data_IF_504490168996
#
_entry.id   IF_504490168996
#
_cell.length_a   1.000
_cell.length_b   1.000
_cell.length_c   1.000
_cell.angle_alpha   90.00
_cell.angle_beta   90.00
_cell.angle_gamma   90.00
#
_symmetry.space_group_name_H-M   'P 1'
#
loop_
_entity.id
_entity.type
_entity.pdbx_description
1 polymer ?
#
# COMPACT_ATOMS: atom_id res chain seq x y z
N UNK A 1 -26.87 14.79 -20.46
CA UNK A 1 -26.42 13.94 -18.80
C UNK A 1 -25.50 13.06 -19.27
N UNK A 2 -24.56 13.11 -19.72
CA UNK A 2 -23.30 12.72 -20.18
C UNK A 2 -21.84 13.51 -19.04
N UNK A 3 -21.37 12.42 -18.12
CA UNK A 3 -20.38 12.99 -17.53
C UNK A 3 -19.35 12.25 -18.04
N UNK A 4 -19.04 13.28 -18.84
CA UNK A 4 -17.68 12.76 -19.88
C UNK A 4 -16.54 13.17 -18.71
N UNK A 5 -15.35 12.08 -18.49
CA UNK A 5 -14.71 12.70 -17.67
C UNK A 5 -13.96 13.61 -18.28
N UNK A 6 -13.75 14.61 -17.69
CA UNK A 6 -12.22 15.42 -18.16
C UNK A 6 -11.50 15.05 -17.84
N UNK A 7 -10.01 14.96 -18.72
CA UNK A 7 -8.59 14.96 -18.97
C UNK A 7 -8.21 16.10 -17.85
N UNK A 8 -8.25 16.12 -17.13
CA UNK A 8 -7.64 17.23 -15.74
C UNK A 8 -6.50 17.28 -15.87
N UNK A 9 -5.77 18.47 -16.59
CA UNK A 9 -4.20 18.66 -16.33
C UNK A 9 -3.71 19.23 -14.61
N UNK A 10 -3.09 18.40 -14.20
CA UNK A 10 -2.72 19.07 -13.11
C UNK A 10 -0.98 19.32 -12.82
N UNK A 11 -1.18 21.26 -12.86
CA UNK A 11 0.33 21.50 -12.70
C UNK A 11 0.70 21.49 -11.14
N UNK A 12 1.85 21.05 -10.84
CA UNK A 12 1.89 21.14 -9.50
C UNK A 12 3.09 21.56 -9.14
N UNK A 13 3.34 22.99 -8.14
CA UNK A 13 5.09 22.99 -8.40
C UNK A 13 5.46 23.77 -6.76
N UNK A 14 6.40 23.56 -6.51
CA UNK A 14 7.15 23.63 -4.95
C UNK A 14 7.80 24.74 -4.99
N UNK A 15 7.79 26.01 -4.30
CA UNK A 15 9.25 26.79 -4.03
C UNK A 15 8.94 28.36 -5.29
N UNK A 16 7.55 27.87 -6.10
CA UNK A 16 7.46 28.65 -7.21
C UNK A 16 5.61 29.93 -6.64
N UNK A 17 6.11 31.29 -7.61
CA UNK A 17 5.33 31.87 -7.40
C UNK A 17 3.85 31.20 -7.94
N UNK A 18 2.26 31.73 -7.12
CA UNK A 18 1.30 31.01 -7.95
C UNK A 18 1.04 31.96 -9.07
N UNK A 19 0.82 32.81 -9.22
CA UNK A 19 0.81 33.92 -10.20
C UNK A 19 1.69 34.28 -11.41
N UNK A 20 2.85 33.77 -11.44
CA UNK A 20 3.84 33.22 -12.28
C UNK A 20 3.36 31.79 -13.32
N UNK A 21 3.27 30.93 -12.13
CA UNK A 21 3.27 29.63 -12.71
C UNK A 21 1.17 29.38 -13.46
N UNK A 22 0.69 30.26 -12.90
CA UNK A 22 -1.08 30.64 -13.41
C UNK A 22 -0.28 31.47 -15.36
N UNK A 23 0.76 32.41 -14.50
CA UNK A 23 0.85 33.48 -16.22
C UNK A 23 1.37 32.35 -17.09
N UNK A 24 2.17 31.21 -17.09
CA UNK A 24 2.79 30.29 -17.74
C UNK A 24 1.97 29.30 -18.56
N UNK A 25 0.87 28.86 -17.19
CA UNK A 25 0.05 28.17 -18.20
C UNK A 25 -1.26 28.83 -19.22
N UNK A 26 -1.69 30.07 -19.11
CA UNK A 26 -2.68 30.67 -19.83
C UNK A 26 -2.05 30.34 -20.96
N UNK A 27 -0.74 30.29 -21.60
CA UNK A 27 -0.46 30.33 -22.76
C UNK A 27 -0.54 28.91 -23.59
N UNK A 28 -0.74 27.74 -22.65
CA UNK A 28 -0.60 26.86 -22.98
C UNK A 28 -2.16 26.43 -23.77
N UNK A 29 -2.38 25.45 -24.95
CA UNK A 29 -3.64 25.28 -25.32
C UNK A 29 -3.65 23.84 -25.48
N UNK A 30 -4.56 23.22 -24.31
CA UNK A 30 -5.10 21.77 -24.38
C UNK A 30 -5.80 21.24 -25.07
N UNK A 31 -6.00 20.16 -25.79
CA UNK A 31 -7.31 19.82 -26.04
C UNK A 31 -8.62 19.33 -25.05
N UNK A 32 -9.51 19.52 -25.62
CA UNK A 32 -10.89 19.92 -24.43
C UNK A 32 -11.42 18.29 -25.05
N UNK A 33 -11.01 17.03 -25.58
CA UNK A 33 -11.28 15.79 -25.66
C UNK A 33 -11.97 15.11 -24.44
N UNK A 34 -13.15 14.62 -24.83
CA UNK A 34 -13.98 14.17 -23.53
C UNK A 34 -12.98 12.98 -23.48
N UNK A 35 -12.19 12.35 -22.09
CA UNK A 35 -11.95 11.26 -21.93
C UNK A 35 -12.37 9.82 -22.06
N UNK A 36 -11.62 8.83 -22.39
CA UNK A 36 -12.72 7.45 -22.51
C UNK A 36 -13.33 7.44 -20.86
N UNK A 37 -14.73 6.64 -21.17
CA UNK A 37 -14.99 6.26 -20.46
C UNK A 37 -14.79 5.34 -19.35
N UNK A 38 -14.94 5.53 -18.08
CA UNK A 38 -14.67 5.18 -17.14
C UNK A 38 -15.23 3.74 -16.81
N UNK A 39 -14.08 2.40 -16.87
CA UNK A 39 -14.60 1.00 -16.36
C UNK A 39 -13.95 0.79 -15.33
N UNK A 40 -15.30 0.33 -14.65
CA UNK A 40 -14.43 -0.31 -13.18
C UNK A 40 -13.57 -1.30 -13.07
N UNK A 41 -12.60 -1.14 -12.51
CA UNK A 41 -11.50 -2.40 -12.33
C UNK A 41 -12.33 -3.52 -11.80
N UNK A 42 -12.31 -4.98 -11.85
CA UNK A 42 -12.73 -6.05 -10.88
C UNK A 42 -11.43 -6.51 -9.99
N UNK A 43 -11.23 -6.86 -9.16
CA UNK A 43 -10.18 -7.63 -8.70
C UNK A 43 -10.22 -9.22 -9.13
N UNK A 44 -9.47 -9.65 -9.59
CA UNK A 44 -9.19 -10.87 -9.90
C UNK A 44 -8.22 -11.43 -9.13
N UNK A 45 -9.27 -12.99 -8.58
CA UNK A 45 -7.93 -13.82 -7.65
C UNK A 45 -7.23 -14.81 -8.56
N UNK A 46 -5.98 -15.27 -8.59
CA UNK A 46 -5.03 -15.66 -9.40
C UNK A 46 -3.89 -16.14 -8.75
N UNK A 47 -3.06 -16.68 -9.54
CA UNK A 47 -1.63 -17.06 -9.27
C UNK A 47 -0.90 -16.90 -10.75
N UNK A 48 0.16 -16.51 -10.71
CA UNK A 48 1.22 -16.20 -11.20
C UNK A 48 2.94 -16.03 -10.98
N UNK A 49 3.33 -17.06 -11.65
CA UNK A 49 4.59 -17.51 -11.05
C UNK A 49 5.34 -17.63 -12.57
N UNK A 50 6.68 -16.91 -12.14
CA UNK A 50 7.99 -16.87 -13.68
C UNK A 50 8.95 -17.64 -12.86
N UNK A 51 9.66 -18.57 -13.28
CA UNK A 51 10.75 -19.17 -12.93
C UNK A 51 12.28 -18.29 -14.07
N UNK A 52 12.86 -17.94 -12.69
CA UNK A 52 14.01 -16.76 -12.94
C UNK A 52 15.02 -17.55 -12.03
N UNK A 53 16.00 -17.52 -12.87
CA UNK A 53 17.06 -17.91 -12.13
C UNK A 53 17.97 -16.60 -11.31
N UNK A 54 17.41 -16.80 -10.11
CA UNK A 54 17.78 -15.70 -8.89
C UNK A 54 18.29 -16.77 -7.53
N UNK A 55 18.84 -16.13 -6.96
CA UNK A 55 19.62 -16.51 -5.86
C UNK A 55 18.50 -16.59 -4.52
N UNK A 56 17.26 -15.60 -4.70
CA UNK A 56 16.40 -15.31 -3.90
C UNK A 56 14.61 -15.72 -5.03
N UNK A 57 13.65 -15.68 -4.12
CA UNK A 57 12.44 -15.80 -4.55
C UNK A 57 11.59 -14.51 -4.05
N UNK A 58 11.21 -14.02 -4.75
CA UNK A 58 10.47 -12.56 -4.46
C UNK A 58 8.86 -13.43 -4.51
N UNK A 59 7.66 -13.10 -3.55
CA UNK A 59 7.15 -12.94 -3.72
C UNK A 59 5.78 -12.26 -3.12
N UNK A 60 4.57 -11.81 -3.59
CA UNK A 60 3.33 -10.51 -2.98
C UNK A 60 2.54 -11.96 -3.03
N UNK A 61 1.89 -12.04 -1.57
CA UNK A 61 0.38 -12.38 -1.45
C UNK A 61 -0.54 -10.98 -1.47
N UNK A 62 -1.79 -10.83 -2.31
CA UNK A 62 -2.40 -10.05 -2.09
C UNK A 62 -3.86 -9.96 -2.21
N UNK A 63 -4.70 -9.41 -1.23
CA UNK A 63 -6.03 -9.55 -1.46
C UNK A 63 -6.99 -7.73 -1.63
N UNK A 64 -8.37 -7.71 -2.25
CA UNK A 64 -8.65 -6.93 -2.46
C UNK A 64 -8.37 -5.78 -1.16
N UNK A 65 -8.27 -4.52 -1.85
CA UNK A 65 -8.10 -3.25 -0.98
C UNK A 65 -8.86 -2.38 -0.54
N UNK A 66 -8.86 -1.19 -0.73
CA UNK A 66 -9.74 0.05 -0.61
C UNK A 66 -9.52 0.99 -1.81
N UNK A 67 -10.83 1.66 -2.56
CA UNK A 67 -10.38 2.94 -3.64
C UNK A 67 -10.28 3.81 -3.15
N UNK A 68 -9.59 4.65 -3.31
CA UNK A 68 -9.48 6.22 -2.90
C UNK A 68 -10.77 6.85 -2.65
N UNK A 69 -11.91 6.84 -3.46
CA UNK A 69 -13.25 6.99 -2.95
C UNK A 69 -13.93 6.88 -1.31
N UNK A 70 -13.35 5.82 -0.96
CA UNK A 70 -13.35 4.89 0.67
C UNK A 70 -12.03 5.64 0.96
N UNK A 71 -12.43 7.07 1.73
CA UNK A 71 -10.56 7.45 2.13
C UNK A 71 -10.60 6.51 3.13
N UNK A 72 -12.12 6.58 4.53
CA UNK A 72 -11.65 6.16 5.74
C UNK A 72 -11.01 4.57 5.43
N UNK A 73 -11.58 3.99 4.83
CA UNK A 73 -10.93 2.45 4.53
C UNK A 73 -9.41 2.55 4.41
N UNK A 74 -9.19 3.29 3.21
CA UNK A 74 -7.42 3.85 2.85
C UNK A 74 -6.80 4.12 3.95
N UNK A 75 -7.54 4.44 4.78
CA UNK A 75 -6.51 5.32 5.93
C UNK A 75 -6.73 3.73 6.91
N UNK A 76 -7.38 3.00 7.36
CA UNK A 76 -7.68 2.45 8.09
C UNK A 76 -6.80 0.91 7.11
N UNK A 77 -6.89 0.97 6.31
CA UNK A 77 -5.57 -0.39 6.00
C UNK A 77 -4.67 0.35 6.03
N UNK A 78 -4.44 1.86 5.69
CA UNK A 78 -2.54 2.56 5.89
C UNK A 78 -2.52 2.33 7.30
N UNK A 79 -3.08 2.14 8.54
CA UNK A 79 -2.52 2.56 9.58
C UNK A 79 -2.33 0.84 9.87
N UNK A 80 -3.51 -0.17 9.43
CA UNK A 80 -3.11 -1.63 9.42
C UNK A 80 -1.70 -2.16 8.82
N UNK A 81 -1.41 -1.58 7.37
CA UNK A 81 0.09 -1.83 6.79
C UNK A 81 1.06 -1.42 8.35
N UNK A 82 1.33 0.04 8.41
CA UNK A 82 2.18 0.01 9.42
C UNK A 82 1.89 -0.41 10.66
N UNK A 83 1.33 -1.36 11.09
CA UNK A 83 0.95 -1.88 12.10
C UNK A 83 1.63 -3.47 12.03
N UNK A 84 1.33 -3.85 10.51
CA UNK A 84 2.19 -5.36 10.58
C UNK A 84 3.74 -4.85 10.26
N UNK A 85 4.12 -3.97 9.52
CA UNK A 85 5.58 -3.51 9.33
C UNK A 85 5.49 -3.11 8.03
N UNK A 86 5.67 -1.93 7.55
CA UNK A 86 5.74 -1.59 6.28
C UNK A 86 7.20 -0.90 6.43
N UNK A 87 7.83 -1.17 5.26
CA UNK A 87 9.06 -0.49 5.22
C UNK A 87 10.09 -1.62 5.02
N UNK A 88 11.33 -0.89 4.51
CA UNK A 88 12.75 -2.03 4.44
C UNK A 88 13.46 -2.01 5.48
N UNK A 89 13.83 -3.32 5.97
CA UNK A 89 14.72 -3.71 6.72
C UNK A 89 15.88 -2.76 7.02
N UNK A 90 16.18 -2.30 7.83
CA UNK A 90 16.88 -1.46 8.42
C UNK A 90 18.68 -2.72 8.74
N UNK A 91 19.81 -2.44 8.44
CA UNK A 91 20.91 -3.34 8.75
C UNK A 91 20.75 -3.10 10.09
N UNK A 92 21.46 -3.99 11.06
CA UNK A 92 21.19 -4.09 12.51
C UNK A 92 19.88 -3.47 13.28
N UNK A 93 19.16 -3.83 12.88
CA UNK A 93 17.59 -3.71 13.52
C UNK A 93 17.29 -5.35 13.64
N UNK A 94 17.44 -5.38 14.53
CA UNK A 94 16.89 -6.54 15.03
C UNK A 94 15.12 -6.86 14.16
N UNK A 95 15.25 -8.41 13.60
CA UNK A 95 14.20 -8.28 12.86
C UNK A 95 13.13 -8.20 13.58
N UNK A 96 13.00 -7.88 14.94
CA UNK A 96 12.03 -7.98 16.10
C UNK A 96 11.37 -6.39 15.48
N UNK A 97 11.96 -5.37 15.03
CA UNK A 97 10.87 -4.31 14.89
C UNK A 97 9.12 -3.82 14.20
N UNK A 98 9.47 -5.10 13.65
CA UNK A 98 7.71 -5.21 13.06
C UNK A 98 7.35 -6.72 13.02
N UNK A 99 5.89 -6.82 13.38
CA UNK A 99 5.29 -8.02 13.46
C UNK A 99 5.67 -8.85 12.40
N UNK A 100 5.85 -8.66 11.37
CA UNK A 100 6.07 -9.71 9.85
C UNK A 100 7.54 -10.04 10.39
N UNK A 101 8.52 -9.14 10.44
CA UNK A 101 9.52 -9.35 10.63
C UNK A 101 10.08 -10.19 11.83
N UNK A 102 9.29 -10.19 12.69
CA UNK A 102 9.28 -11.00 14.51
C UNK A 102 9.23 -12.51 13.47
N UNK A 103 7.91 -12.89 13.04
CA UNK A 103 7.32 -13.84 12.68
C UNK A 103 8.07 -14.26 10.94
N UNK A 104 8.46 -13.93 10.73
CA UNK A 104 10.13 -14.42 9.29
C UNK A 104 10.80 -14.88 9.99
N UNK A 105 11.65 -13.72 11.09
CA UNK A 105 12.64 -14.13 11.80
C UNK A 105 12.78 -15.58 12.70
N UNK A 106 11.18 -16.03 13.20
CA UNK A 106 11.21 -17.34 13.44
C UNK A 106 11.33 -18.39 12.66
N UNK A 107 11.29 -18.28 11.42
CA UNK A 107 10.68 -18.63 10.51
C UNK A 107 11.98 -19.34 9.53
N UNK A 108 13.00 -18.18 9.34
CA UNK A 108 14.14 -18.41 8.54
C UNK A 108 15.58 -18.02 9.15
N UNK A 109 16.90 -18.54 9.45
CA UNK A 109 17.74 -17.97 10.04
C UNK A 109 18.70 -17.03 8.82
N UNK A 110 18.12 -17.40 7.41
CA UNK A 110 18.77 -16.71 6.53
C UNK A 110 18.14 -15.04 5.61
N UNK A 111 19.13 -14.81 4.78
CA UNK A 111 18.57 -13.48 4.63
C UNK A 111 16.71 -13.43 4.08
N UNK A 112 15.98 -12.65 4.57
CA UNK A 112 14.84 -12.24 3.57
C UNK A 112 14.31 -10.90 4.50
N UNK A 113 13.38 -10.61 3.22
CA UNK A 113 12.44 -9.16 3.94
C UNK A 113 10.98 -9.68 3.57
N UNK A 114 9.95 -8.53 4.51
CA UNK A 114 8.82 -9.02 4.96
C UNK A 114 8.40 -7.62 5.03
N UNK A 115 7.49 -7.35 3.89
CA UNK A 115 6.11 -6.19 4.13
C UNK A 115 5.58 -5.80 4.05
N UNK A 116 4.50 -5.46 4.40
CA UNK A 116 3.14 -4.65 4.55
C UNK A 116 3.38 -4.20 3.07
N UNK A 117 1.88 -4.33 2.34
CA UNK A 117 1.88 -3.26 0.88
C UNK A 117 0.48 -2.95 1.04
N UNK A 118 0.33 -1.15 0.74
CA UNK A 118 -0.92 -0.82 0.89
C UNK A 118 -1.03 -0.14 -0.76
N UNK A 119 -1.30 -0.27 -1.21
CA UNK A 119 -1.35 0.29 -3.12
C UNK A 119 -3.43 0.86 -2.91
N UNK A 120 -3.43 1.92 -3.42
CA UNK A 120 -5.17 2.55 -3.36
C UNK A 120 -4.93 3.20 -4.76
N UNK A 121 -5.73 2.29 -5.16
CA UNK A 121 -6.30 3.11 -6.93
C UNK A 121 -7.49 3.88 -6.72
N UNK A 122 -8.40 4.47 -7.55
CA UNK A 122 -9.78 5.91 -7.95
C UNK A 122 -10.92 4.39 -7.68
N UNK A 123 -10.79 3.30 -7.55
CA UNK A 123 -11.91 2.54 -7.79
C UNK A 123 -11.46 1.38 -6.84
N UNK A 124 -10.71 0.69 -7.00
CA UNK A 124 -10.17 -0.42 -5.72
C UNK A 124 -9.13 -0.37 -5.35
N UNK A 125 -8.18 -1.12 -5.04
CA UNK A 125 -6.91 -1.15 -4.20
C UNK A 125 -6.16 -2.75 -4.02
N UNK A 126 -4.84 -2.84 -3.52
CA UNK A 126 -4.49 -3.94 -3.16
C UNK A 126 -3.76 -3.66 -2.02
N UNK A 127 -4.33 -4.81 -0.80
CA UNK A 127 -3.67 -5.12 0.30
C UNK A 127 -3.16 -5.98 0.54
N UNK A 128 -1.64 -6.62 1.11
CA UNK A 128 -1.00 -7.74 1.27
C UNK A 128 0.51 -7.28 1.64
N UNK A 129 1.07 -9.06 1.47
CA UNK A 129 2.46 -8.83 1.75
C UNK A 129 3.54 -8.68 0.94
N UNK A 130 4.59 -8.37 0.77
CA UNK A 130 6.20 -8.72 0.02
C UNK A 130 6.89 -9.61 0.85
N UNK A 131 7.16 -10.47 -0.11
CA UNK A 131 8.38 -11.22 0.76
C UNK A 131 9.39 -11.60 -0.34
N UNK A 132 10.88 -11.39 0.45
CA UNK A 132 11.81 -11.80 -0.59
C UNK A 132 12.64 -13.03 0.27
N UNK A 133 12.94 -14.26 -0.05
CA UNK A 133 13.74 -15.25 0.66
C UNK A 133 14.43 -16.34 -0.16
N UNK A 134 15.29 -17.23 0.72
CA UNK A 134 15.86 -18.10 -0.11
C UNK A 134 14.58 -19.32 0.06
N UNK A 135 14.95 -19.49 -1.40
CA UNK A 135 14.31 -20.75 -2.65
C UNK A 135 13.64 -22.33 -1.41
N UNK A 136 14.75 -22.43 -0.69
CA UNK A 136 14.18 -23.53 0.19
C UNK A 136 13.07 -23.54 1.63
N UNK A 137 12.90 -22.36 2.02
CA UNK A 137 12.43 -21.43 3.38
C UNK A 137 11.62 -20.69 2.90
N UNK A 138 11.02 -20.96 1.30
CA UNK A 138 9.85 -20.00 1.51
C UNK A 138 8.65 -20.42 1.53
N UNK A 139 8.44 -21.73 1.55
CA UNK A 139 7.15 -22.61 2.43
C UNK A 139 6.86 -21.85 3.91
N UNK A 140 7.72 -22.07 4.78
CA UNK A 140 7.72 -22.08 5.98
C UNK A 140 7.54 -20.23 6.04
N UNK A 141 8.64 -19.45 5.08
CA UNK A 141 8.74 -17.90 5.69
C UNK A 141 6.84 -17.52 5.07
N UNK A 142 6.51 -17.68 3.97
CA UNK A 142 5.27 -17.51 3.84
C UNK A 142 3.81 -18.25 4.71
N UNK A 143 4.14 -18.88 5.37
CA UNK A 143 2.85 -19.74 6.08
C UNK A 143 3.09 -18.51 7.00
N UNK A 144 4.55 -18.65 7.74
CA UNK A 144 4.73 -17.94 9.02
C UNK A 144 4.26 -16.10 9.11
N UNK A 145 4.59 -15.80 7.87
CA UNK A 145 3.95 -14.46 7.33
C UNK A 145 3.03 -14.15 7.72
N UNK A 146 1.77 -14.77 6.61
CA UNK A 146 0.37 -14.92 6.73
C UNK A 146 -0.11 -15.26 7.87
N UNK A 147 0.43 -16.22 8.36
CA UNK A 147 -0.11 -16.56 10.06
C UNK A 147 -0.27 -15.47 11.15
N UNK A 148 0.83 -14.38 11.00
CA UNK A 148 0.76 -13.69 11.68
C UNK A 148 0.13 -12.29 11.02
N UNK A 149 -0.56 -12.24 9.92
CA UNK A 149 -1.38 -11.31 9.27
C UNK A 149 -2.66 -11.56 9.71
N UNK A 150 -2.78 -12.84 9.91
CA UNK A 150 -4.13 -13.96 10.32
C UNK A 150 -4.35 -13.10 11.68
N UNK A 151 -3.40 -13.43 12.86
CA UNK A 151 -3.14 -13.40 14.10
C UNK A 151 -3.91 -11.83 14.43
N UNK A 152 -2.91 -11.35 13.95
CA UNK A 152 -2.93 -9.65 13.91
C UNK A 152 -4.23 -9.04 13.74
N UNK A 153 -4.67 -9.47 12.91
CA UNK A 153 -6.38 -9.42 12.15
C UNK A 153 -7.68 -9.46 13.42
N UNK A 154 -7.52 -10.64 14.13
CA UNK A 154 -8.17 -10.98 15.21
C UNK A 154 -7.85 -10.83 16.71
N UNK A 155 -6.78 -10.13 16.93
CA UNK A 155 -6.59 -9.36 18.43
C UNK A 155 -6.03 -7.78 17.90
N UNK A 156 -6.69 -7.08 17.39
CA UNK A 156 -5.66 -5.75 17.27
C UNK A 156 -5.71 -4.86 18.62
N UNK A 157 -4.98 -4.76 19.03
CA UNK A 157 -4.56 -3.95 20.36
C UNK A 157 -4.62 -2.27 20.16
N UNK A 158 -5.48 -1.55 21.39
CA UNK A 158 -5.30 0.30 20.96
C UNK A 158 -3.90 0.57 21.09
N UNK A 159 -2.77 0.36 21.68
CA UNK A 159 -1.38 0.70 21.89
C UNK A 159 -0.73 0.69 20.45
N UNK A 160 -1.07 -0.61 19.43
CA UNK A 160 -0.38 -1.04 18.48
C UNK A 160 -1.06 -0.03 17.61
N UNK A 161 -2.40 -0.02 17.37
CA UNK A 161 -2.86 1.42 16.60
C UNK A 161 -2.65 2.19 16.70
N UNK A 162 -2.19 2.94 17.91
CA UNK A 162 -1.30 4.37 18.04
C UNK A 162 -0.54 4.16 17.64
N UNK A 163 0.35 3.92 17.97
CA UNK A 163 1.66 3.69 17.47
C UNK A 163 1.92 3.31 16.01
N UNK A 164 0.61 2.72 15.44
CA UNK A 164 0.99 2.80 13.91
C UNK A 164 0.08 4.10 13.03
N UNK A 165 -0.49 4.78 13.68
CA UNK A 165 -0.65 6.00 13.05
C UNK A 165 -0.04 6.76 13.09
N UNK A 166 0.97 7.17 14.55
CA UNK A 166 2.26 7.83 15.01
C UNK A 166 3.16 7.33 13.37
N UNK A 167 3.40 6.42 13.28
CA UNK A 167 4.14 5.58 11.97
C UNK A 167 3.89 6.46 10.83
N UNK A 168 2.60 6.15 10.64
CA UNK A 168 1.92 6.49 9.10
C UNK A 168 1.83 8.08 8.99
N UNK A 169 1.59 8.99 9.77
CA UNK A 169 1.73 10.50 10.16
C UNK A 169 3.61 10.59 10.60
N UNK A 170 4.17 10.10 10.71
CA UNK A 170 5.58 10.31 10.40
C UNK A 170 6.52 10.30 9.06
N UNK A 171 5.93 8.87 8.27
CA UNK A 171 5.84 8.93 7.00
C UNK A 171 5.63 9.59 6.13
N UNK A 172 4.21 10.02 5.88
CA UNK A 172 3.61 11.24 5.41
C UNK A 172 4.19 12.42 5.71
N UNK A 173 4.58 12.93 6.85
CA UNK A 173 5.92 14.28 6.96
C UNK A 173 7.13 13.87 6.33
N UNK A 174 7.97 13.00 6.63
CA UNK A 174 9.22 12.22 5.69
C UNK A 174 9.16 12.63 4.60
N UNK A 175 7.63 11.96 3.45
CA UNK A 175 7.92 12.26 2.44
C UNK A 175 7.68 13.65 1.79
N UNK A 176 7.59 14.33 2.15
CA UNK A 176 7.73 15.88 2.08
C UNK A 176 9.01 16.54 2.07
N UNK A 177 10.14 16.09 3.06
CA UNK A 177 11.55 16.57 2.38
C UNK A 177 11.64 16.58 1.15
N UNK A 178 11.28 15.67 0.46
CA UNK A 178 11.42 15.52 -1.05
C UNK A 178 10.48 16.08 -1.85
N UNK A 179 10.76 18.03 -2.07
CA UNK A 179 10.02 18.78 -2.98
C UNK A 179 9.44 18.19 -4.36
N UNK A 180 9.95 17.29 -4.68
CA UNK A 180 10.06 17.21 -6.17
C UNK A 180 8.77 15.65 -5.64
N UNK A 181 8.29 14.46 -4.66
CA UNK A 181 7.70 13.79 -4.29
C UNK A 181 6.53 14.55 -3.66
N UNK A 182 6.69 15.79 -3.05
CA UNK A 182 5.47 16.97 -2.66
C UNK A 182 4.56 17.43 -3.87
N UNK A 183 5.62 17.53 -4.88
CA UNK A 183 4.71 18.18 -6.27
C UNK A 183 3.67 17.08 -7.07
N UNK A 184 4.56 15.80 -7.03
CA UNK A 184 3.52 14.77 -7.75
C UNK A 184 2.67 14.30 -6.43
N UNK A 185 2.50 14.61 -5.13
CA UNK A 185 1.35 13.86 -4.63
C UNK A 185 0.46 14.89 -4.42
N UNK A 186 0.78 16.00 -4.70
CA UNK A 186 -0.42 17.36 -4.63
C UNK A 186 -0.93 17.59 -5.74
N UNK A 187 -0.06 17.24 -7.23
CA UNK A 187 -0.92 16.94 -8.95
C UNK A 187 -1.73 15.41 -8.85
N UNK A 188 -1.47 14.42 -7.89
CA UNK A 188 -2.15 13.08 -7.91
C UNK A 188 -3.30 13.28 -7.16
N UNK A 189 -3.06 14.15 -5.93
CA UNK A 189 -4.35 14.11 -5.21
C UNK A 189 -5.59 14.96 -5.56
N UNK A 190 -5.23 16.28 -6.07
CA UNK A 190 -5.81 17.00 -6.94
C UNK A 190 -6.33 16.71 -8.11
N UNK A 191 -5.77 15.60 -8.78
CA UNK A 191 -6.65 14.83 -10.11
C UNK A 191 -7.98 13.80 -9.24
N UNK A 192 -7.39 13.42 -8.29
CA UNK A 192 -8.47 12.49 -7.86
C UNK A 192 -9.65 12.93 -7.10
N UNK A 193 -9.27 13.94 -6.01
CA UNK A 193 -10.23 14.17 -5.51
C UNK A 193 -10.99 15.81 -5.98
N UNK A 194 -10.58 16.31 -6.84
CA UNK A 194 -10.67 17.86 -7.35
C UNK A 194 -10.48 18.38 -6.37
N UNK A 195 -9.96 18.46 -5.07
CA UNK A 195 -9.62 19.64 -4.06
C UNK A 195 -7.99 19.64 -3.67
N UNK A 196 -8.01 20.74 -3.18
CA UNK A 196 -6.95 21.19 -3.17
C UNK A 196 -5.88 20.12 -1.58
N UNK A 197 -4.40 19.90 -1.77
CA UNK A 197 -4.25 19.18 -0.89
C UNK A 197 -3.82 19.84 0.40
N UNK A 198 -4.83 19.54 1.43
CA UNK A 198 -4.24 19.68 2.64
C UNK A 198 -3.44 18.88 3.47
N UNK A 199 -2.11 19.59 4.20
CA UNK A 199 -1.43 17.97 5.11
C UNK A 199 -2.45 18.04 6.64
N UNK A 200 -3.15 19.12 7.05
CA UNK A 200 -3.50 18.87 8.10
C UNK A 200 -4.68 17.95 8.40
N UNK A 201 -5.68 18.48 7.27
CA UNK A 201 -6.69 17.68 6.65
C UNK A 201 -6.48 16.40 6.63
N UNK A 202 -5.08 15.67 6.01
CA UNK A 202 -4.86 14.18 6.17
C UNK A 202 -4.39 13.46 7.85
N UNK A 203 -3.62 14.47 8.20
CA UNK A 203 -3.59 14.29 9.49
C UNK A 203 -4.63 13.88 10.84
N UNK A 204 -5.55 14.95 10.89
CA UNK A 204 -6.79 14.82 11.17
C UNK A 204 -7.50 13.96 11.23
N UNK A 205 -7.40 13.31 9.85
CA UNK A 205 -8.05 12.05 9.12
C UNK A 205 -7.38 10.57 9.71
N UNK A 206 -6.34 11.01 9.54
CA UNK A 206 -5.39 9.67 10.38
C UNK A 206 -5.94 9.79 11.99
N UNK A 207 -6.04 10.61 12.39
CA UNK A 207 -6.39 10.84 13.95
C UNK A 207 -7.70 10.19 14.29
N UNK A 208 -8.73 10.54 13.39
CA UNK A 208 -9.96 10.28 13.57
C UNK A 208 -10.53 8.80 13.02
N UNK A 209 -9.35 7.78 12.68
CA UNK A 209 -9.42 6.36 12.37
C UNK A 209 -9.34 5.97 13.96
N UNK A 210 -10.37 4.79 14.35
CA UNK A 210 -10.20 4.23 15.60
C UNK A 210 -10.49 2.58 15.50
N UNK A 211 -9.42 2.30 16.28
CA UNK A 211 -9.32 0.64 16.33
C UNK A 211 -10.33 -0.02 15.66
N UNK A 212 -11.66 0.25 16.13
CA UNK A 212 -12.78 -0.85 15.43
C UNK A 212 -12.59 -0.75 14.10
N UNK A 213 -12.64 0.52 13.22
CA UNK A 213 -11.50 0.68 11.87
C UNK A 213 -10.85 -0.32 11.28
N UNK A 214 -10.07 0.29 11.93
CA UNK A 214 -8.67 -0.96 11.47
C UNK A 214 -8.98 -2.66 12.18
N UNK A 215 -10.03 -2.99 13.39
CA UNK A 215 -10.46 -3.95 13.17
C UNK A 215 -11.40 -4.85 12.37
N UNK A 216 -12.05 -3.95 11.45
CA UNK A 216 -13.06 -4.13 10.32
C UNK A 216 -12.15 -4.35 9.21
N UNK A 217 -11.36 -3.29 9.22
CA UNK A 217 -10.38 -3.63 7.62
C UNK A 217 -9.77 -4.96 7.28
N UNK A 218 -9.28 -5.09 8.87
CA UNK A 218 -8.28 -6.37 9.23
C UNK A 218 -8.78 -7.84 8.55
N UNK A 219 -10.19 -7.94 9.31
CA UNK A 219 -11.29 -9.01 9.48
C UNK A 219 -11.61 -9.05 8.12
N UNK A 220 -11.62 -8.12 7.26
CA UNK A 220 -12.27 -8.29 6.08
C UNK A 220 -11.19 -8.80 5.17
N UNK A 221 -10.26 -8.35 4.89
CA UNK A 221 -8.22 -8.25 4.59
C UNK A 221 -8.32 -9.72 4.65
N UNK A 222 -8.73 -10.26 5.90
CA UNK A 222 -7.79 -12.02 6.44
C UNK A 222 -8.56 -12.69 5.67
N UNK A 223 -10.12 -12.62 5.39
CA UNK A 223 -11.21 -13.47 5.04
C UNK A 223 -10.91 -13.31 3.08
N UNK A 224 -10.35 -12.25 2.26
CA UNK A 224 -10.26 -12.09 1.24
C UNK A 224 -9.43 -13.34 0.57
N UNK A 225 -10.38 -13.37 -0.74
CA UNK A 225 -9.71 -14.53 -1.59
C UNK A 225 -8.18 -13.85 -1.95
N UNK A 226 -6.92 -14.39 -1.95
CA UNK A 226 -5.81 -13.89 -1.89
C UNK A 226 -5.50 -14.30 -3.72
N UNK A 227 -4.67 -13.56 -4.12
CA UNK A 227 -4.12 -13.35 -5.72
C UNK A 227 -2.16 -13.20 -5.04
N UNK A 228 -1.46 -14.33 -6.22
CA UNK A 228 -0.42 -14.39 -5.38
C UNK A 228 0.44 -14.26 -6.59
N UNK A 229 1.69 -13.52 -7.05
CA UNK A 229 3.05 -13.50 -7.74
C UNK A 229 4.20 -14.17 -7.12
N UNK A 230 5.00 -14.90 -7.80
CA UNK A 230 6.19 -15.42 -7.33
C UNK A 230 6.81 -15.44 -8.61
N UNK A 231 8.54 -14.68 -8.20
CA UNK A 231 9.44 -14.88 -9.25
C UNK A 231 10.58 -15.60 -8.53
N UNK A 232 11.53 -16.30 -9.26
CA UNK A 232 12.66 -17.08 -9.06
C UNK A 232 12.54 -18.23 -8.67
N UNK A 233 13.25 -19.37 -8.06
CA UNK A 233 13.31 -20.49 -7.84
C UNK A 233 12.26 -21.22 -6.88
N UNK A 234 11.11 -21.42 -7.54
CA UNK A 234 9.80 -21.38 -6.85
C UNK A 234 9.37 -23.23 -6.63
N UNK A 235 10.45 -23.91 -6.46
CA UNK A 235 10.35 -25.69 -6.02
C UNK A 235 9.69 -25.54 -4.31
N UNK A 236 9.98 -25.01 -3.66
CA UNK A 236 9.19 -24.89 -2.56
C UNK A 236 8.05 -23.60 -2.01
N UNK A 237 8.17 -22.91 -3.08
CA UNK A 237 6.77 -21.70 -3.10
C UNK A 237 5.56 -22.38 -3.10
N UNK A 238 4.96 -21.68 -1.75
CA UNK A 238 3.45 -22.26 -1.27
C UNK A 238 3.10 -22.06 -2.54
N UNK A 239 1.50 -22.68 -2.80
CA UNK A 239 0.43 -22.33 -4.33
C UNK A 239 -0.50 -21.78 -3.67
N UNK A 240 -1.33 -20.79 -3.94
CA UNK A 240 -2.35 -20.01 -3.39
C UNK A 240 -3.10 -20.83 -2.93
N UNK A 241 -3.50 -21.87 -3.34
CA UNK A 241 -4.41 -22.99 -2.51
C UNK A 241 -4.19 -23.71 -1.47
N UNK A 242 -2.70 -23.51 -0.91
CA UNK A 242 -2.30 -24.29 0.18
C UNK A 242 -2.40 -22.68 1.41
N UNK A 243 -2.78 -21.54 0.76
CA UNK A 243 -2.15 -20.46 1.57
C UNK A 243 -3.93 -20.34 2.12
N UNK A 244 -5.07 -20.30 1.63
CA UNK A 244 -6.16 -20.28 2.16
C UNK A 244 -6.69 -21.06 3.22
#
# INVERSE_FOLDING_TARGET
HELGQLVVAVAAAVGADCKRVSDALKTLELSTDPGAEFLPSKFGTGETRLESPGEFVDAAVVVEGAGVKNAKECLALGVFAHLLGMGPRLPYSESQATKLGEAAAKATQKPFAATALNINYTDTGLFGVALAGHPDDMDQLTKAVLGQVRTVSQKVADKDVQDAKQKLKASVLYGREDHSNVAVEMGVHVSRTGQPWRQDDLLQAIDAITTQDVATVAARVSKGKPAMAAVGRLHKTPHVDELV
#
